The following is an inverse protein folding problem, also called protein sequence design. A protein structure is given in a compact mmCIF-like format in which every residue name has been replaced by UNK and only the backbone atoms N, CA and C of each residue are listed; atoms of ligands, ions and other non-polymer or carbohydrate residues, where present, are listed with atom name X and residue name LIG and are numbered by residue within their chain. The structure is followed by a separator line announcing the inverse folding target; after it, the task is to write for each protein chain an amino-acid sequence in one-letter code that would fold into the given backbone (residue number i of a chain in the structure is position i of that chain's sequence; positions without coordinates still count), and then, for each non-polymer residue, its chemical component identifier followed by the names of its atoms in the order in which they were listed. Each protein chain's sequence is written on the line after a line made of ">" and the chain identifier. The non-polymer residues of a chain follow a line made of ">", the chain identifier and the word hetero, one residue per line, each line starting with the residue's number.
data_IF_843493492556
#
_entry.id   IF_843493492556
#
_cell.length_a   1.000
_cell.length_b   1.000
_cell.length_c   1.000
_cell.angle_alpha   90.00
_cell.angle_beta   90.00
_cell.angle_gamma   90.00
#
_symmetry.space_group_name_H-M   'P 1'
#
loop_
_entity.id
_entity.type
_entity.pdbx_description
1 polymer ?
#
# COMPACT_ATOMS: atom_id res chain seq x y z
N UNK A 1 -39.49 95.79 -30.55
CA UNK A 1 -37.70 96.12 -30.04
C UNK A 1 -37.99 95.35 -28.34
N UNK A 2 -37.83 94.03 -28.47
CA UNK A 2 -38.11 93.44 -27.28
C UNK A 2 -36.84 93.07 -26.72
N UNK A 3 -36.22 93.03 -25.34
CA UNK A 3 -35.38 92.72 -24.97
C UNK A 3 -35.46 91.59 -23.94
N UNK A 4 -35.44 90.47 -23.91
CA UNK A 4 -35.14 89.15 -23.12
C UNK A 4 -34.11 89.46 -22.24
N UNK A 5 -33.85 89.49 -21.02
CA UNK A 5 -32.90 89.28 -19.72
C UNK A 5 -33.12 88.00 -19.36
N UNK A 6 -32.04 87.15 -19.83
CA UNK A 6 -32.07 85.70 -19.49
C UNK A 6 -30.95 85.79 -18.45
N UNK A 7 -31.32 85.30 -17.27
CA UNK A 7 -31.42 85.13 -15.86
C UNK A 7 -31.03 83.54 -15.94
N UNK A 8 -29.02 83.70 -15.31
CA UNK A 8 -28.78 82.23 -15.14
C UNK A 8 -28.62 81.79 -13.79
N UNK A 9 -29.44 80.82 -13.15
CA UNK A 9 -29.07 80.48 -11.99
C UNK A 9 -27.77 79.16 -11.34
N UNK A 10 -27.51 79.96 -10.70
CA UNK A 10 -26.25 79.23 -10.14
C UNK A 10 -26.80 77.23 -9.93
N UNK A 11 -25.96 76.38 -10.38
CA UNK A 11 -26.12 74.92 -9.81
C UNK A 11 -25.48 74.61 -9.00
N UNK A 12 -26.53 74.23 -7.91
CA UNK A 12 -26.05 73.65 -6.83
C UNK A 12 -24.87 72.65 -6.61
N UNK A 13 -23.45 72.96 -6.46
CA UNK A 13 -22.69 71.86 -6.40
C UNK A 13 -23.11 70.75 -5.10
N UNK A 14 -23.21 69.71 -6.24
CA UNK A 14 -23.37 68.54 -5.50
C UNK A 14 -22.21 67.73 -4.94
N UNK A 15 -21.84 67.78 -3.84
CA UNK A 15 -21.02 67.76 -2.47
C UNK A 15 -21.03 65.43 -2.69
N UNK A 16 -20.19 64.87 -3.36
CA UNK A 16 -20.52 63.57 -3.40
C UNK A 16 -18.92 63.30 -2.10
N UNK A 17 -19.30 62.93 -1.20
CA UNK A 17 -18.37 62.33 -0.29
C UNK A 17 -18.56 60.68 -0.08
N UNK A 18 -17.37 60.11 -0.30
CA UNK A 18 -16.98 58.49 -0.20
C UNK A 18 -16.17 58.26 0.78
N UNK A 19 -16.38 57.47 1.66
CA UNK A 19 -15.74 56.81 3.07
C UNK A 19 -15.57 55.24 2.73
N UNK A 20 -14.12 54.95 3.03
CA UNK A 20 -14.41 53.16 3.34
C UNK A 20 -13.61 53.09 4.60
N UNK A 21 -13.39 51.93 5.32
CA UNK A 21 -13.28 51.28 6.48
C UNK A 21 -13.82 51.69 7.94
N UNK A 22 -13.80 50.69 8.97
CA UNK A 22 -14.21 50.53 9.83
C UNK A 22 -14.14 52.25 11.10
N UNK A 23 -13.63 53.27 10.27
CA UNK A 23 -14.34 54.60 11.24
C UNK A 23 -14.26 55.36 10.17
N UNK A 24 -15.50 55.52 9.35
CA UNK A 24 -15.16 56.45 8.15
C UNK A 24 -16.53 57.25 7.68
N UNK A 25 -16.74 58.00 9.27
CA UNK A 25 -17.82 59.06 8.58
C UNK A 25 -17.70 60.14 7.84
N UNK A 26 -18.47 60.26 7.03
CA UNK A 26 -19.17 61.10 6.50
C UNK A 26 -20.15 62.11 6.88
N UNK A 27 -19.41 63.28 7.42
CA UNK A 27 -20.35 64.01 7.85
C UNK A 27 -20.38 65.67 7.12
N UNK A 28 -21.86 65.89 7.25
CA UNK A 28 -22.29 67.23 6.41
C UNK A 28 -23.35 68.17 7.30
N UNK A 29 -23.18 69.48 7.21
CA UNK A 29 -24.25 70.74 7.63
C UNK A 29 -24.84 70.46 9.18
N UNK A 30 -23.53 70.67 10.21
CA UNK A 30 -23.82 70.44 11.26
C UNK A 30 -23.71 71.63 11.88
N UNK A 31 -25.16 71.95 13.13
CA UNK A 31 -25.09 73.47 13.79
C UNK A 31 -24.77 73.43 15.37
N UNK A 32 -23.88 71.98 15.47
CA UNK A 32 -23.43 71.78 16.78
C UNK A 32 -22.45 71.06 17.10
N UNK A 33 -21.96 70.63 18.02
CA UNK A 33 -20.64 69.81 17.87
C UNK A 33 -20.92 68.19 17.96
N UNK A 34 -20.12 67.79 16.62
CA UNK A 34 -20.57 66.54 16.57
C UNK A 34 -19.51 65.50 16.79
N UNK A 35 -19.01 64.29 18.62
CA UNK A 35 -17.94 64.17 18.77
C UNK A 35 -18.41 62.24 17.83
N UNK A 36 -17.55 62.12 17.01
CA UNK A 36 -17.22 60.92 16.26
C UNK A 36 -15.93 59.90 16.78
N UNK A 37 -16.93 59.16 17.96
CA UNK A 37 -15.69 57.95 19.02
C UNK A 37 -15.55 56.94 17.89
N UNK A 38 -15.05 56.16 17.39
CA UNK A 38 -14.78 54.47 16.65
C UNK A 38 -14.23 54.21 17.55
N UNK A 39 -14.41 52.34 18.00
CA UNK A 39 -13.91 51.36 18.50
C UNK A 39 -14.14 50.82 18.00
N UNK A 40 -12.65 51.00 17.12
CA UNK A 40 -11.72 49.99 16.40
C UNK A 40 -11.21 48.60 17.29
N UNK A 41 -11.31 47.70 16.33
CA UNK A 41 -10.43 46.37 17.06
C UNK A 41 -8.82 47.06 17.34
N UNK A 42 -8.62 46.77 18.38
CA UNK A 42 -7.07 47.26 18.63
C UNK A 42 -6.29 46.37 17.68
N UNK A 43 -5.38 47.43 17.27
CA UNK A 43 -4.06 46.78 16.00
C UNK A 43 -3.65 45.17 16.28
N UNK A 44 -3.41 45.44 17.71
CA UNK A 44 -2.55 43.95 18.44
C UNK A 44 -3.59 42.92 18.23
N UNK A 45 -4.66 43.58 18.71
CA UNK A 45 -5.73 42.11 18.63
C UNK A 45 -6.30 41.62 16.94
N UNK A 46 -6.10 42.41 16.43
CA UNK A 46 -6.04 42.07 14.63
C UNK A 46 -4.71 41.29 14.10
N UNK A 47 -3.38 41.64 15.05
CA UNK A 47 -2.51 40.99 14.43
C UNK A 47 -2.02 39.82 15.43
N UNK A 48 -2.78 39.26 16.54
CA UNK A 48 -2.48 38.19 16.43
C UNK A 48 -3.83 37.17 15.59
N UNK A 49 -5.17 38.01 15.35
CA UNK A 49 -6.51 37.08 14.73
C UNK A 49 -5.70 36.88 13.41
N UNK A 50 -4.80 37.72 13.14
CA UNK A 50 -4.16 37.04 11.77
C UNK A 50 -3.06 35.61 11.75
N UNK A 51 -2.10 35.80 12.85
CA UNK A 51 -1.62 35.26 13.30
C UNK A 51 -2.03 33.61 13.50
N UNK A 52 -3.50 33.47 14.49
CA UNK A 52 -3.98 32.34 14.50
C UNK A 52 -4.42 31.80 13.51
N UNK A 53 -5.13 32.48 12.09
CA UNK A 53 -5.94 32.03 11.28
C UNK A 53 -4.89 31.41 10.29
N UNK A 54 -3.58 32.20 9.97
CA UNK A 54 -2.52 31.66 9.33
C UNK A 54 -2.33 29.85 9.77
N UNK A 55 -2.06 30.07 11.36
CA UNK A 55 -1.82 28.93 12.18
C UNK A 55 -2.45 27.60 11.99
N UNK A 56 -4.04 28.03 11.76
CA UNK A 56 -5.22 27.06 11.51
C UNK A 56 -5.25 27.03 10.30
N UNK A 57 -4.85 27.84 8.78
CA UNK A 57 -4.65 27.29 7.11
C UNK A 57 -3.70 26.54 7.60
N UNK A 58 -2.39 26.25 8.20
CA UNK A 58 -1.01 25.51 7.99
C UNK A 58 -1.34 24.43 8.78
N UNK A 59 -2.43 24.00 10.03
CA UNK A 59 -2.92 23.36 10.62
C UNK A 59 -4.12 21.72 9.44
N UNK A 60 -5.05 22.83 8.90
CA UNK A 60 -5.94 22.00 7.75
C UNK A 60 -4.98 21.72 6.82
N UNK A 61 -3.84 22.28 5.96
CA UNK A 61 -2.72 21.83 4.89
C UNK A 61 -2.52 20.53 5.49
N UNK A 62 -1.56 20.44 6.69
CA UNK A 62 -1.06 19.40 7.04
C UNK A 62 -2.13 17.78 7.22
N UNK A 63 -3.59 18.14 7.71
CA UNK A 63 -4.48 16.91 7.73
C UNK A 63 -5.30 16.65 6.70
N UNK A 64 -5.04 18.12 5.78
CA UNK A 64 -5.40 17.34 3.72
C UNK A 64 -4.88 16.69 3.66
N UNK A 65 -3.03 17.02 3.31
CA UNK A 65 -2.17 16.13 3.00
C UNK A 65 -1.94 14.19 3.91
N UNK A 66 -2.20 14.65 4.66
CA UNK A 66 -2.47 13.15 5.72
C UNK A 66 -3.92 12.61 5.07
N UNK A 67 -4.73 13.27 5.29
CA UNK A 67 -5.80 12.26 4.57
C UNK A 67 -5.28 11.81 3.31
N UNK A 68 -4.92 12.66 2.35
CA UNK A 68 -4.45 11.63 0.56
C UNK A 68 -3.76 10.98 0.98
N UNK A 69 -2.63 10.96 1.67
CA UNK A 69 -1.64 9.96 1.99
C UNK A 69 -2.57 7.96 2.48
N UNK A 70 -2.99 8.92 3.56
CA UNK A 70 -4.59 7.54 4.01
C UNK A 70 -5.11 7.21 2.61
N UNK A 71 -5.33 7.97 1.96
CA UNK A 71 -6.84 7.04 0.67
C UNK A 71 -5.60 6.50 0.08
N UNK A 72 -4.23 6.78 -0.20
CA UNK A 72 -3.60 6.41 -1.30
C UNK A 72 -3.39 5.13 -0.94
N UNK A 73 -2.74 4.72 0.60
CA UNK A 73 -2.67 3.56 1.23
C UNK A 73 -4.08 2.75 1.01
N UNK A 74 -4.83 3.05 1.34
CA UNK A 74 -6.13 2.55 0.93
C UNK A 74 -6.39 1.96 -0.15
N UNK A 75 -6.12 2.62 -1.09
CA UNK A 75 -6.50 2.09 -2.53
C UNK A 75 -5.21 1.49 -3.58
N UNK A 76 -3.97 1.35 -2.49
CA UNK A 76 -3.23 0.62 -2.95
C UNK A 76 -3.06 -1.19 -1.99
N UNK A 77 -3.96 -1.62 -0.73
CA UNK A 77 -4.28 -1.95 -0.32
C UNK A 77 -5.09 -2.91 -0.86
N UNK A 78 -6.52 -2.39 -1.16
CA UNK A 78 -7.39 -2.98 -2.27
C UNK A 78 -7.35 -3.49 -3.17
N UNK A 79 -5.70 -2.70 -3.93
CA UNK A 79 -5.65 -2.97 -5.41
C UNK A 79 -4.51 -4.34 -5.18
N UNK A 80 -4.08 -4.41 -4.21
CA UNK A 80 -3.14 -5.31 -3.61
C UNK A 80 -4.22 -6.98 -3.32
N UNK A 81 -5.01 -6.68 -2.55
CA UNK A 81 -6.09 -7.90 -2.29
C UNK A 81 -6.89 -8.16 -3.75
N UNK A 82 -7.20 -7.29 -4.31
CA UNK A 82 -8.12 -7.60 -5.51
C UNK A 82 -6.79 -8.40 -6.89
N UNK A 83 -5.74 -8.06 -6.80
CA UNK A 83 -4.53 -8.54 -7.40
C UNK A 83 -3.94 -10.07 -7.85
N UNK A 84 -4.10 -10.19 -6.40
CA UNK A 84 -3.61 -11.28 -5.61
C UNK A 84 -4.91 -12.37 -6.16
N UNK A 85 -4.41 -13.11 -7.49
CA UNK A 85 -5.44 -13.60 -8.90
C UNK A 85 -6.89 -14.32 -8.24
N UNK A 86 -6.59 -15.12 -9.14
CA UNK A 86 -8.43 -16.31 -9.13
C UNK A 86 -8.28 -16.95 -7.66
N UNK A 87 -7.51 -17.38 -6.83
CA UNK A 87 -7.04 -18.69 -6.07
C UNK A 87 -7.43 -18.40 -4.68
N UNK A 88 -7.77 -16.97 -4.39
CA UNK A 88 -8.11 -16.56 -2.59
C UNK A 88 -8.95 -16.06 -3.33
N UNK A 89 -10.63 -16.38 -2.98
CA UNK A 89 -11.59 -15.70 -2.28
C UNK A 89 -11.49 -15.28 -1.09
N UNK A 90 -10.85 -15.68 -0.06
CA UNK A 90 -10.25 -15.07 1.55
C UNK A 90 -9.94 -13.34 0.91
N UNK A 91 -9.05 -13.40 -0.51
CA UNK A 91 -8.52 -11.94 0.16
C UNK A 91 -9.38 -11.09 -1.28
N UNK A 92 -10.48 -11.16 -1.84
CA UNK A 92 -11.31 -10.43 -2.25
C UNK A 92 -12.55 -10.02 -0.74
N UNK A 93 -12.85 -11.14 -0.07
CA UNK A 93 -13.70 -11.47 1.31
C UNK A 93 -12.97 -9.86 1.86
N UNK A 94 -11.73 -9.90 1.90
CA UNK A 94 -11.02 -9.02 3.19
C UNK A 94 -11.19 -8.00 2.67
N UNK A 95 -10.90 -7.62 0.83
CA UNK A 95 -10.91 -6.30 0.34
C UNK A 95 -12.33 -5.74 0.39
N UNK A 96 -13.54 -6.54 0.43
CA UNK A 96 -14.69 -6.04 0.34
C UNK A 96 -14.93 -5.74 2.19
N UNK A 97 -14.48 -6.42 2.92
CA UNK A 97 -14.52 -6.10 4.09
C UNK A 97 -13.68 -4.32 4.65
N UNK A 98 -12.78 -4.45 4.19
CA UNK A 98 -11.88 -3.03 4.12
C UNK A 98 -12.62 -1.74 3.93
N UNK A 99 -13.46 -1.85 2.43
CA UNK A 99 -14.63 -1.10 2.04
C UNK A 99 -15.47 -0.63 2.85
N UNK A 100 -16.17 -1.33 3.87
CA UNK A 100 -17.05 -1.50 4.56
C UNK A 100 -16.21 -0.69 5.94
N UNK A 101 -15.13 -0.42 6.17
CA UNK A 101 -14.43 -0.03 7.06
C UNK A 101 -14.27 -1.06 8.31
N UNK A 102 -14.36 -2.69 7.93
CA UNK A 102 -14.51 -3.59 8.73
C UNK A 102 -12.96 -4.47 9.08
N UNK A 103 -11.88 -3.47 9.65
CA UNK A 103 -10.21 -3.71 9.82
C UNK A 103 -10.27 -4.79 10.28
N UNK A 104 -10.84 -5.14 11.06
CA UNK A 104 -10.55 -6.35 12.23
C UNK A 104 -10.79 -7.52 11.86
N UNK A 105 -11.88 -7.75 11.01
CA UNK A 105 -12.94 -8.54 10.44
C UNK A 105 -11.80 -9.08 9.23
N UNK A 106 -11.59 -7.97 8.08
CA UNK A 106 -10.80 -8.22 7.42
C UNK A 106 -8.95 -9.10 7.60
N UNK A 107 -8.89 -8.15 8.76
CA UNK A 107 -7.31 -9.19 9.67
C UNK A 107 -7.60 -10.22 9.50
N UNK A 108 -9.08 -10.70 10.02
CA UNK A 108 -8.88 -12.08 10.50
C UNK A 108 -8.76 -13.08 9.42
N UNK A 109 -10.01 -12.62 8.31
CA UNK A 109 -9.58 -13.14 7.06
C UNK A 109 -7.86 -13.69 6.63
N UNK A 110 -7.76 -12.73 6.75
CA UNK A 110 -6.00 -12.56 6.14
C UNK A 110 -5.17 -13.36 6.86
N UNK A 111 -5.04 -12.97 8.33
CA UNK A 111 -4.50 -14.03 9.02
C UNK A 111 -5.00 -15.08 8.94
N UNK A 112 -6.40 -16.42 8.84
CA UNK A 112 -5.95 -17.60 8.79
C UNK A 112 -5.72 -17.91 7.10
N UNK A 113 -5.64 -16.80 6.28
CA UNK A 113 -5.17 -17.15 5.01
C UNK A 113 -3.59 -17.51 5.06
N UNK A 114 -2.98 -16.48 5.93
CA UNK A 114 -1.58 -16.79 5.84
C UNK A 114 -1.17 -18.01 6.46
N UNK A 115 -1.82 -18.44 7.78
CA UNK A 115 -1.69 -19.66 8.69
C UNK A 115 -1.76 -21.10 7.66
N UNK A 116 -2.94 -20.80 6.73
CA UNK A 116 -2.93 -22.11 5.80
C UNK A 116 -2.30 -21.94 4.54
N UNK A 117 -1.40 -21.03 4.37
CA UNK A 117 -0.27 -21.42 3.54
C UNK A 117 0.72 -21.37 3.80
N UNK A 118 1.54 -20.65 4.87
CA UNK A 118 2.49 -21.43 6.36
C UNK A 118 2.54 -23.18 5.80
N UNK A 119 1.14 -23.36 6.55
CA UNK A 119 1.25 -24.76 6.76
C UNK A 119 1.97 -25.48 5.26
N UNK A 120 0.87 -25.06 3.91
CA UNK A 120 1.24 -25.89 2.38
C UNK A 120 2.48 -24.91 2.28
N UNK A 121 3.20 -24.34 2.68
CA UNK A 121 4.79 -24.18 2.19
C UNK A 121 5.67 -25.10 3.48
N UNK A 122 5.23 -24.97 4.17
CA UNK A 122 5.63 -26.51 4.87
C UNK A 122 5.74 -27.78 4.78
N UNK A 123 4.61 -28.11 4.45
CA UNK A 123 4.29 -29.32 3.69
C UNK A 123 5.12 -29.70 2.34
N UNK A 124 4.82 -28.38 1.52
CA UNK A 124 6.12 -28.65 0.35
C UNK A 124 7.75 -28.79 0.78
N UNK A 125 8.25 -27.82 1.77
CA UNK A 125 9.40 -28.12 2.45
C UNK A 125 9.85 -29.52 2.48
N UNK A 126 8.69 -30.44 3.18
CA UNK A 126 9.00 -31.88 3.53
C UNK A 126 8.93 -32.93 2.26
N UNK A 127 8.12 -32.19 1.50
CA UNK A 127 7.45 -33.34 0.35
C UNK A 127 9.10 -33.23 -0.81
N UNK A 128 9.89 -31.83 -0.58
CA UNK A 128 11.18 -31.89 -1.57
C UNK A 128 12.33 -32.59 -0.54
N UNK A 129 12.23 -32.70 0.84
CA UNK A 129 12.83 -33.13 1.39
C UNK A 129 12.88 -34.95 1.33
N UNK A 130 11.67 -34.98 1.48
CA UNK A 130 11.57 -36.34 1.38
C UNK A 130 11.71 -36.82 -0.28
N UNK A 131 11.82 -35.97 -1.11
CA UNK A 131 11.85 -36.79 -2.72
C UNK A 131 13.94 -36.62 -2.31
N UNK A 132 14.64 -35.37 -1.47
CA UNK A 132 15.91 -35.68 -1.72
C UNK A 132 16.03 -36.93 -0.97
N UNK A 133 16.06 -37.32 0.09
CA UNK A 133 16.08 -38.81 0.49
C UNK A 133 15.61 -39.65 -0.17
N UNK A 134 15.24 -39.79 -1.30
CA UNK A 134 14.80 -40.82 -1.66
C UNK A 134 15.82 -41.10 -3.05
N UNK A 135 16.35 -39.97 -3.35
CA UNK A 135 17.56 -40.15 -3.92
C UNK A 135 18.92 -40.76 -3.63
N UNK A 136 18.88 -40.31 -2.04
CA UNK A 136 20.02 -40.19 -1.11
C UNK A 136 19.95 -42.18 -0.55
N UNK A 137 18.81 -42.51 -1.03
CA UNK A 137 18.63 -43.94 -0.80
C UNK A 137 19.08 -44.80 -1.81
N UNK A 138 18.98 -44.46 -2.76
CA UNK A 138 19.26 -44.60 -4.46
C UNK A 138 21.06 -44.48 -4.59
N UNK A 139 21.43 -43.85 -3.69
CA UNK A 139 23.12 -43.42 -3.84
C UNK A 139 23.35 -42.11 -4.66
N UNK A 140 22.67 -41.49 -5.08
CA UNK A 140 22.70 -40.00 -5.77
C UNK A 140 22.55 -39.37 -5.40
N UNK A 141 23.89 -38.39 -4.84
CA UNK A 141 23.69 -37.72 -4.04
C UNK A 141 23.50 -36.34 -4.75
N UNK A 142 23.66 -36.10 -6.13
CA UNK A 142 23.71 -35.16 -7.13
C UNK A 142 22.41 -34.69 -7.63
N UNK A 143 21.47 -35.88 -7.55
CA UNK A 143 20.29 -35.31 -7.83
C UNK A 143 19.49 -35.49 -6.51
N UNK A 144 19.47 -34.98 -5.60
CA UNK A 144 19.39 -34.95 -4.07
C UNK A 144 19.81 -33.45 -4.01
N UNK A 145 20.32 -32.64 -4.41
CA UNK A 145 20.33 -31.46 -3.77
C UNK A 145 19.94 -30.59 -4.52
N UNK A 146 18.88 -30.40 -5.35
CA UNK A 146 18.43 -29.02 -5.84
C UNK A 146 16.99 -29.62 -5.00
N UNK A 147 16.58 -30.75 -4.25
CA UNK A 147 15.30 -30.74 -3.39
C UNK A 147 15.73 -30.75 -2.41
N UNK A 148 17.15 -30.49 -1.33
CA UNK A 148 17.32 -30.54 -0.18
C UNK A 148 17.48 -28.64 0.00
N UNK A 149 18.21 -28.33 -1.25
CA UNK A 149 17.98 -26.81 -1.11
C UNK A 149 16.42 -26.06 -1.02
N UNK A 150 15.66 -27.00 -1.91
CA UNK A 150 14.47 -25.97 -2.25
C UNK A 150 14.20 -26.34 -0.49
N UNK A 151 13.62 -27.50 -0.09
CA UNK A 151 13.55 -27.73 1.44
C UNK A 151 13.88 -26.76 2.44
N UNK A 152 15.35 -26.42 2.42
CA UNK A 152 15.75 -25.34 3.12
C UNK A 152 15.15 -24.12 2.75
N UNK A 153 15.02 -23.91 1.52
CA UNK A 153 14.36 -22.25 1.06
C UNK A 153 13.26 -22.57 1.97
N UNK A 154 12.48 -22.91 1.65
CA UNK A 154 11.39 -23.14 2.10
C UNK A 154 11.18 -22.93 3.71
N UNK A 155 11.77 -23.51 4.38
CA UNK A 155 12.02 -23.75 6.10
C UNK A 155 13.16 -23.42 6.11
N UNK A 156 13.94 -22.45 6.53
CA UNK A 156 15.47 -22.03 6.63
C UNK A 156 15.97 -22.37 7.88
N UNK A 157 14.95 -22.12 9.01
CA UNK A 157 14.65 -22.28 10.45
C UNK A 157 15.08 -24.05 10.85
N UNK A 158 14.73 -24.68 9.89
CA UNK A 158 14.86 -26.19 9.71
C UNK A 158 15.86 -26.94 9.84
N UNK A 159 16.69 -27.34 10.91
CA UNK A 159 17.85 -27.49 11.07
C UNK A 159 18.13 -29.06 10.48
N UNK A 160 17.35 -29.76 10.59
CA UNK A 160 17.39 -31.05 9.61
C UNK A 160 17.80 -31.06 8.37
N UNK A 161 17.19 -30.06 7.54
CA UNK A 161 16.99 -29.88 6.13
C UNK A 161 18.28 -29.16 5.81
N UNK A 162 18.79 -28.00 6.72
CA UNK A 162 20.51 -27.86 6.58
C UNK A 162 21.20 -29.10 6.59
N UNK A 163 21.48 -29.91 7.89
CA UNK A 163 22.24 -30.74 7.65
C UNK A 163 22.09 -31.66 7.05
N UNK A 164 21.16 -32.03 6.37
CA UNK A 164 20.73 -33.20 5.08
C UNK A 164 20.90 -32.58 3.75
N UNK A 165 21.24 -31.40 3.87
CA UNK A 165 21.88 -30.59 2.38
C UNK A 165 23.18 -30.17 2.57
N UNK A 166 24.08 -30.53 4.09
CA UNK A 166 25.58 -30.40 3.71
C UNK A 166 26.20 -31.84 4.12
N UNK A 167 25.28 -32.59 4.49
CA UNK A 167 25.80 -34.33 3.94
C UNK A 167 25.73 -34.65 2.48
N UNK A 168 24.25 -34.44 1.75
CA UNK A 168 24.54 -34.32 0.52
C UNK A 168 25.85 -33.67 -0.06
N UNK A 169 26.15 -32.75 -0.19
CA UNK A 169 27.40 -31.99 -0.48
C UNK A 169 28.61 -32.55 -0.07
N UNK A 170 28.66 -33.34 1.01
CA UNK A 170 29.88 -33.97 1.34
C UNK A 170 29.71 -35.37 0.38
N UNK A 171 28.95 -35.93 0.37
CA UNK A 171 28.92 -37.06 -0.49
C UNK A 171 29.50 -36.85 -1.64
N UNK A 172 28.46 -36.05 -2.52
CA UNK A 172 28.79 -35.65 -3.52
C UNK A 172 30.50 -35.09 -4.01
N UNK A 173 30.97 -34.43 -2.49
CA UNK A 173 32.64 -34.66 -2.67
C UNK A 173 33.46 -35.65 -2.46
N UNK A 174 33.26 -36.68 -2.11
CA UNK A 174 33.30 -37.97 -1.78
C UNK A 174 33.45 -38.82 -3.16
N UNK A 175 32.60 -38.78 -3.48
CA UNK A 175 32.22 -39.39 -4.97
C UNK A 175 32.90 -38.73 -6.07
N UNK A 176 32.81 -37.33 -6.34
CA UNK A 176 33.74 -36.85 -7.36
C UNK A 176 35.36 -37.19 -7.04
N UNK A 177 36.04 -37.05 -5.90
CA UNK A 177 36.94 -37.88 -5.32
C UNK A 177 37.42 -39.10 -6.14
N UNK A 178 38.25 -39.58 -7.63
CA UNK A 178 38.91 -40.94 -7.81
C UNK A 178 39.24 -41.80 -6.23
N UNK A 179 38.15 -42.75 -6.37
CA UNK A 179 38.87 -43.61 -5.01
C UNK A 179 39.34 -44.49 -5.89
N UNK A 180 40.30 -44.78 -6.15
CA UNK A 180 40.88 -46.39 -6.60
C UNK A 180 40.07 -47.51 -6.12
N UNK A 181 39.10 -47.72 -7.54
CA UNK A 181 38.04 -48.65 -6.99
C UNK A 181 38.70 -49.92 -8.22
N UNK A 182 38.86 -50.70 -7.45
CA UNK A 182 38.97 -52.09 -8.07
C UNK A 182 37.22 -52.58 -8.81
N UNK A 183 37.25 -52.83 -10.04
CA UNK A 183 36.13 -52.82 -10.54
C UNK A 183 35.14 -54.22 -9.75
N UNK A 184 34.23 -53.88 -9.35
CA UNK A 184 32.83 -55.01 -8.85
C UNK A 184 32.02 -54.58 -9.75
N UNK A 185 31.35 -55.51 -10.41
CA UNK A 185 30.09 -55.10 -11.20
C UNK A 185 28.66 -54.76 -10.32
N UNK A 186 28.23 -53.61 -10.97
CA UNK A 186 26.88 -53.44 -9.90
C UNK A 186 25.49 -54.38 -10.49
N UNK A 187 24.87 -55.38 -9.61
CA UNK A 187 23.86 -56.01 -10.27
C UNK A 187 22.30 -55.23 -10.75
N UNK A 188 22.24 -54.30 -10.17
CA UNK A 188 21.36 -53.84 -10.27
C UNK A 188 20.98 -52.30 -11.58
N UNK A 189 20.63 -52.69 -12.91
CA UNK A 189 20.06 -52.25 -13.56
C UNK A 189 18.08 -52.14 -13.17
N UNK A 190 17.83 -51.71 -12.52
CA UNK A 190 16.23 -51.36 -12.90
C UNK A 190 16.06 -49.94 -13.59
N UNK A 191 15.57 -49.76 -14.81
CA UNK A 191 14.85 -48.93 -15.58
C UNK A 191 13.82 -48.76 -15.15
N UNK A 192 13.39 -47.39 -14.55
CA UNK A 192 11.76 -46.89 -14.22
C UNK A 192 11.08 -46.61 -15.47
N UNK A 193 9.95 -46.99 -15.68
CA UNK A 193 9.42 -46.05 -16.96
C UNK A 193 9.30 -44.37 -16.87
N UNK A 194 8.76 -44.02 -17.97
CA UNK A 194 8.87 -42.61 -17.78
C UNK A 194 7.71 -41.90 -17.09
N UNK A 195 7.34 -40.78 -16.63
CA UNK A 195 6.33 -40.44 -16.21
C UNK A 195 5.30 -40.15 -17.13
N UNK A 196 3.82 -40.94 -16.55
CA UNK A 196 2.86 -40.76 -17.60
C UNK A 196 2.55 -39.17 -17.44
N UNK A 197 1.70 -38.66 -18.88
CA UNK A 197 1.56 -37.30 -19.21
C UNK A 197 0.17 -37.08 -18.58
N UNK A 198 0.03 -35.99 -17.94
CA UNK A 198 -1.73 -35.69 -17.06
C UNK A 198 -2.58 -35.85 -18.04
N UNK A 199 -4.27 -36.33 -17.81
CA UNK A 199 -5.36 -36.74 -18.85
C UNK A 199 -5.05 -35.09 -19.23
N UNK A 200 -5.44 -35.53 -20.36
CA UNK A 200 -6.18 -34.27 -21.39
C UNK A 200 -7.22 -34.30 -20.71
N UNK A 201 -7.30 -33.06 -20.47
CA UNK A 201 -9.37 -33.03 -20.35
C UNK A 201 -9.74 -32.82 -21.26
N UNK A 202 -10.76 -33.66 -21.66
CA UNK A 202 -11.99 -33.93 -23.02
C UNK A 202 -12.18 -32.38 -23.32
N UNK A 203 -12.09 -31.16 -23.73
CA UNK A 203 -13.38 -30.65 -24.05
C UNK A 203 -14.86 -30.54 -24.61
N UNK A 204 -15.63 -31.03 -23.90
CA UNK A 204 -16.60 -30.95 -24.46
C UNK A 204 -17.57 -30.03 -24.84
N UNK A 205 -17.85 -30.11 -26.22
CA UNK A 205 -18.93 -28.41 -26.76
C UNK A 205 -20.15 -28.53 -26.44
N UNK A 206 -20.29 -27.56 -25.84
CA UNK A 206 -21.79 -26.98 -25.22
C UNK A 206 -22.85 -26.30 -26.88
N UNK A 207 -23.58 -27.31 -26.81
CA UNK A 207 -24.62 -26.28 -27.69
C UNK A 207 -24.90 -25.45 -27.82
#
# INVERSE_FOLDING_TARGET
>A
MFVLLLAVLPASAQVTQHTTGWCSPNVAGTDGNVTIVCHGVDPKALARLEELLDKKDLELADKIKEANEWVSKYRELEAGLSSVGDDSKESGEAAELIKQGKFEEAGGILHQLIATQETQVAELARNHYNWAELYMLQFDPFSALPHYRKARQYAPDNAEYTFALAHALQRRTNSATPRRRTRRPSPFTASWPPPTPPPTSLMSPLP
#
